data_IF_841837874712
#
_entry.id   IF_841837874712
#
_cell.length_a   1.000
_cell.length_b   1.000
_cell.length_c   1.000
_cell.angle_alpha   90.00
_cell.angle_beta   90.00
_cell.angle_gamma   90.00
#
_symmetry.space_group_name_H-M   'P 1'
#
loop_
_entity.id
_entity.type
_entity.pdbx_description
1 polymer ?
#
# COMPACT_ATOMS: atom_id res chain seq x y z
N UNK A 1 -19.07 42.42 -42.56
CA UNK A 1 -19.48 41.89 -41.69
C UNK A 1 -21.16 42.09 -40.95
N UNK A 2 -21.88 41.38 -41.73
CA UNK A 2 -23.74 41.45 -41.45
C UNK A 2 -23.49 40.81 -39.63
N UNK A 3 -24.17 41.63 -39.34
CA UNK A 3 -24.44 41.62 -37.66
C UNK A 3 -25.43 40.00 -37.08
N UNK A 4 -26.16 39.77 -37.74
CA UNK A 4 -26.07 38.10 -37.66
C UNK A 4 -25.42 37.23 -37.43
N UNK A 5 -24.11 37.31 -38.78
CA UNK A 5 -22.98 36.49 -38.88
C UNK A 5 -21.99 36.63 -37.61
N UNK A 6 -21.84 38.06 -37.20
CA UNK A 6 -20.95 37.92 -35.73
C UNK A 6 -21.83 37.31 -34.77
N UNK A 7 -22.66 37.49 -34.57
CA UNK A 7 -23.73 36.59 -33.56
C UNK A 7 -24.36 35.50 -33.46
N UNK A 8 -23.99 34.98 -34.75
CA UNK A 8 -23.77 33.28 -34.88
C UNK A 8 -22.59 32.88 -34.42
N UNK A 9 -21.73 33.35 -34.66
CA UNK A 9 -20.25 32.66 -34.45
C UNK A 9 -19.86 33.53 -33.04
N UNK A 10 -20.54 34.10 -32.61
CA UNK A 10 -20.35 34.24 -30.91
C UNK A 10 -21.11 33.47 -30.28
N UNK A 11 -22.52 33.30 -30.56
CA UNK A 11 -23.34 32.07 -29.81
C UNK A 11 -22.76 30.70 -30.33
N UNK A 12 -22.02 30.55 -31.24
CA UNK A 12 -21.45 29.25 -31.20
C UNK A 12 -20.03 28.58 -30.51
N UNK A 13 -19.24 29.44 -30.16
CA UNK A 13 -18.25 29.87 -29.47
C UNK A 13 -18.64 30.17 -28.48
N UNK A 14 -20.22 29.84 -27.98
CA UNK A 14 -20.29 30.04 -26.49
C UNK A 14 -21.08 28.84 -26.23
N UNK A 15 -21.55 28.54 -27.00
CA UNK A 15 -22.24 26.91 -27.01
C UNK A 15 -20.69 25.49 -27.13
N UNK A 16 -19.63 25.91 -27.50
CA UNK A 16 -18.42 24.68 -27.56
C UNK A 16 -17.33 25.11 -26.34
N UNK A 17 -17.61 26.41 -25.71
CA UNK A 17 -16.74 26.57 -24.83
C UNK A 17 -17.79 26.14 -23.35
N UNK A 18 -19.17 26.07 -23.87
CA UNK A 18 -20.18 25.26 -22.61
C UNK A 18 -19.91 23.75 -22.54
N UNK A 19 -19.45 23.46 -23.75
CA UNK A 19 -19.62 21.88 -23.79
C UNK A 19 -18.56 21.29 -23.32
N UNK A 20 -17.18 22.25 -23.94
CA UNK A 20 -16.02 21.68 -23.14
C UNK A 20 -15.98 21.85 -21.37
N UNK A 21 -16.30 22.48 -20.90
CA UNK A 21 -16.47 23.27 -19.58
C UNK A 21 -17.45 21.91 -19.01
N UNK A 22 -18.59 21.69 -19.59
CA UNK A 22 -19.20 20.81 -19.02
C UNK A 22 -18.76 19.04 -19.36
N UNK A 23 -17.73 19.02 -20.22
CA UNK A 23 -17.53 17.32 -20.62
C UNK A 23 -16.04 17.41 -19.30
N UNK A 24 -15.78 18.64 -18.90
CA UNK A 24 -14.66 18.60 -17.96
C UNK A 24 -14.99 18.47 -16.58
N UNK A 25 -16.22 19.21 -16.26
CA UNK A 25 -16.81 19.14 -15.07
C UNK A 25 -17.35 17.57 -14.96
N UNK A 26 -17.99 16.77 -16.07
CA UNK A 26 -18.53 15.47 -15.68
C UNK A 26 -17.26 14.60 -15.36
N UNK A 27 -16.52 14.54 -16.01
CA UNK A 27 -15.34 14.13 -16.02
C UNK A 27 -14.41 14.08 -14.71
N UNK A 28 -14.73 15.67 -13.73
CA UNK A 28 -13.93 15.89 -12.48
C UNK A 28 -14.77 14.94 -11.40
N UNK A 29 -16.11 14.97 -11.67
CA UNK A 29 -17.32 14.63 -11.02
C UNK A 29 -17.37 13.56 -10.80
N UNK A 30 -17.05 12.64 -12.12
CA UNK A 30 -17.14 10.80 -12.26
C UNK A 30 -15.25 10.41 -11.78
N UNK A 31 -14.59 11.53 -11.39
CA UNK A 31 -13.30 10.88 -10.71
C UNK A 31 -13.75 11.65 -9.13
N UNK A 32 -14.27 12.45 -8.69
CA UNK A 32 -14.51 12.94 -7.64
C UNK A 32 -15.75 11.83 -6.98
N UNK A 33 -16.58 11.27 -7.68
CA UNK A 33 -17.76 10.33 -7.66
C UNK A 33 -17.03 8.75 -7.59
N UNK A 34 -16.09 8.29 -7.76
CA UNK A 34 -15.33 6.88 -7.73
C UNK A 34 -14.49 6.94 -6.74
N UNK A 35 -14.00 8.19 -5.90
CA UNK A 35 -13.52 8.04 -4.81
C UNK A 35 -14.48 8.05 -2.85
N UNK A 36 -16.22 7.79 -3.45
CA UNK A 36 -17.01 7.87 -2.86
C UNK A 36 -17.58 6.25 -2.40
N UNK A 37 -17.40 5.85 -3.50
CA UNK A 37 -17.92 3.94 -3.57
C UNK A 37 -16.62 3.13 -3.01
N UNK A 38 -15.57 3.56 -2.54
CA UNK A 38 -14.14 2.81 -2.19
C UNK A 38 -14.20 2.36 -0.37
N UNK A 39 -15.09 3.71 0.03
CA UNK A 39 -14.55 3.78 1.26
C UNK A 39 -14.96 2.57 1.74
N UNK A 40 -16.03 1.80 2.04
CA UNK A 40 -16.54 0.64 3.11
C UNK A 40 -15.18 -0.16 2.67
N UNK A 41 -14.70 -0.52 1.22
CA UNK A 41 -14.18 -1.16 0.98
C UNK A 41 -12.75 -1.24 1.92
N UNK A 42 -12.21 -0.28 1.54
CA UNK A 42 -11.19 0.35 2.16
C UNK A 42 -11.29 0.05 4.05
N UNK A 43 -12.33 0.75 4.48
CA UNK A 43 -12.82 0.48 5.98
C UNK A 43 -12.67 -0.99 6.50
N UNK A 44 -13.02 -1.89 5.70
CA UNK A 44 -13.18 -3.27 5.68
C UNK A 44 -11.82 -4.27 5.74
N UNK A 45 -11.15 -3.49 4.95
CA UNK A 45 -9.63 -4.19 4.84
C UNK A 45 -9.00 -3.74 5.82
N UNK A 46 -9.00 -2.44 6.67
CA UNK A 46 -8.23 -1.78 7.45
C UNK A 46 -9.22 -2.46 8.91
N UNK A 47 -9.93 -2.71 9.35
CA UNK A 47 -10.97 -3.54 10.49
C UNK A 47 -9.85 -5.21 10.59
N UNK A 48 -10.07 -5.68 9.21
CA UNK A 48 -9.92 -7.11 9.29
C UNK A 48 -8.11 -7.36 9.57
N UNK A 49 -7.67 -5.86 8.83
CA UNK A 49 -5.67 -6.30 9.40
C UNK A 49 -5.47 -5.89 11.29
N UNK A 50 -6.92 -4.94 11.80
CA UNK A 50 -6.73 -4.90 13.13
C UNK A 50 -7.09 -6.32 13.79
N UNK A 51 -7.58 -7.65 13.90
CA UNK A 51 -7.95 -8.50 14.47
C UNK A 51 -6.88 -8.92 15.40
N UNK A 52 -7.03 -9.79 16.49
CA UNK A 52 -6.25 -10.62 17.09
C UNK A 52 -5.49 -11.88 16.25
N UNK A 53 -6.36 -12.38 15.13
CA UNK A 53 -6.03 -13.76 14.36
C UNK A 53 -4.91 -12.60 13.08
N UNK A 54 -5.27 -11.62 12.77
CA UNK A 54 -4.38 -11.18 11.80
C UNK A 54 -2.67 -10.74 12.49
N UNK A 55 -2.83 -10.32 13.96
CA UNK A 55 -1.01 -10.02 14.69
C UNK A 55 -0.73 -11.33 14.45
N UNK A 56 -1.55 -12.69 14.90
CA UNK A 56 -0.63 -13.58 15.27
C UNK A 56 -0.44 -14.29 13.95
N UNK A 57 -1.45 -14.39 12.93
CA UNK A 57 -0.87 -14.90 11.79
C UNK A 57 0.97 -13.94 11.31
N UNK A 58 0.57 -12.73 10.88
CA UNK A 58 1.90 -12.06 10.70
C UNK A 58 2.75 -11.96 11.72
N UNK A 59 2.92 -12.43 13.08
CA UNK A 59 3.97 -13.22 14.12
C UNK A 59 4.37 -14.21 13.22
N UNK A 60 3.92 -15.14 13.21
CA UNK A 60 4.11 -16.62 13.14
C UNK A 60 4.55 -16.76 11.22
N UNK A 61 4.01 -15.90 10.35
CA UNK A 61 4.64 -15.67 9.05
C UNK A 61 5.84 -15.44 8.79
N UNK A 62 6.15 -13.88 10.28
CA UNK A 62 8.03 -13.88 10.12
C UNK A 62 8.98 -13.92 11.04
N UNK A 63 8.19 -14.92 11.85
CA UNK A 63 9.03 -15.44 12.89
C UNK A 63 9.63 -16.91 13.23
N UNK A 64 8.28 -17.84 12.50
CA UNK A 64 8.03 -18.98 12.89
C UNK A 64 8.05 -20.04 11.79
N UNK A 65 7.76 -19.37 10.76
CA UNK A 65 7.25 -20.26 9.33
C UNK A 65 7.91 -20.96 8.96
N UNK A 66 9.49 -20.50 8.30
CA UNK A 66 10.54 -20.48 7.80
C UNK A 66 11.00 -21.58 8.33
N UNK A 67 11.39 -21.56 9.84
CA UNK A 67 11.62 -22.48 11.02
C UNK A 67 11.54 -23.73 11.22
N UNK A 68 10.29 -23.86 10.96
CA UNK A 68 9.22 -24.54 11.18
C UNK A 68 9.34 -25.56 10.14
N UNK A 69 9.12 -25.06 8.63
CA UNK A 69 8.81 -25.59 7.56
C UNK A 69 9.69 -25.25 6.03
N UNK A 70 10.19 -26.12 5.52
CA UNK A 70 11.01 -25.91 4.14
C UNK A 70 9.99 -25.57 2.99
N UNK A 71 10.76 -24.61 2.28
CA UNK A 71 9.59 -23.69 1.40
C UNK A 71 9.30 -24.67 0.16
N UNK A 72 10.00 -25.85 -0.30
CA UNK A 72 10.35 -27.13 -1.16
C UNK A 72 9.10 -27.76 -1.09
N UNK A 73 8.58 -28.02 0.01
CA UNK A 73 6.95 -28.19 0.34
C UNK A 73 5.69 -27.54 0.05
N UNK A 74 6.60 -26.13 -0.65
CA UNK A 74 5.19 -25.58 -1.10
C UNK A 74 4.03 -25.19 -0.34
N UNK A 75 3.10 -24.37 -0.38
CA UNK A 75 2.05 -23.37 0.16
C UNK A 75 0.96 -24.52 0.71
N UNK A 76 0.76 -25.82 -0.44
CA UNK A 76 0.15 -26.58 -0.32
C UNK A 76 0.52 -27.77 0.72
N UNK A 77 1.91 -28.27 0.68
CA UNK A 77 2.21 -29.00 1.59
C UNK A 77 2.22 -28.41 3.26
N UNK A 78 2.17 -27.29 3.35
CA UNK A 78 2.07 -26.87 5.02
C UNK A 78 0.96 -27.40 5.81
N UNK A 79 1.02 -27.61 7.06
CA UNK A 79 -0.06 -27.74 8.01
C UNK A 79 -1.06 -26.92 8.43
N UNK A 80 -2.43 -27.80 8.59
CA UNK A 80 -3.35 -26.55 8.50
C UNK A 80 -3.05 -25.33 8.85
N UNK A 81 -2.65 -25.38 10.10
CA UNK A 81 -2.30 -24.14 10.90
C UNK A 81 -1.72 -23.28 10.45
N UNK A 82 -0.53 -23.55 10.11
CA UNK A 82 0.67 -22.60 9.13
C UNK A 82 0.16 -22.11 7.86
N UNK A 83 -0.80 -23.10 7.02
CA UNK A 83 -1.57 -22.72 5.77
C UNK A 83 -2.39 -21.61 6.34
N UNK A 84 -2.98 -21.54 7.16
CA UNK A 84 -4.38 -20.73 7.69
C UNK A 84 -3.94 -19.09 8.10
N UNK A 85 -2.42 -19.48 9.01
CA UNK A 85 -2.08 -18.07 8.89
C UNK A 85 -1.59 -17.83 7.54
N UNK A 86 -0.64 -18.21 6.73
CA UNK A 86 -0.21 -17.56 5.62
C UNK A 86 -1.15 -17.38 5.01
N UNK A 87 -2.52 -17.61 4.89
CA UNK A 87 -3.37 -17.31 3.86
C UNK A 87 -4.14 -16.17 4.50
N UNK A 88 -4.55 -16.28 5.90
CA UNK A 88 -4.95 -14.95 6.40
C UNK A 88 -3.86 -13.48 5.73
N UNK A 89 -2.51 -13.80 6.06
CA UNK A 89 -1.77 -12.95 5.39
C UNK A 89 -1.95 -12.24 3.03
N UNK A 90 -1.20 -13.37 2.97
CA UNK A 90 -1.67 -13.91 1.84
C UNK A 90 -2.61 -13.18 1.01
N UNK A 91 -3.68 -13.61 1.42
CA UNK A 91 -5.12 -13.13 0.44
C UNK A 91 -5.76 -12.06 0.93
N UNK A 92 -5.09 -11.67 2.23
CA UNK A 92 -5.47 -10.21 2.17
C UNK A 92 -4.67 -9.83 1.74
N UNK A 93 -3.14 -9.36 1.54
CA UNK A 93 -2.39 -8.94 0.65
C UNK A 93 -2.33 -8.29 -0.89
N UNK A 94 -2.78 -9.69 -1.63
CA UNK A 94 -3.36 -10.15 -2.66
C UNK A 94 -4.68 -9.54 -2.91
N UNK A 95 -5.81 -9.48 -2.26
CA UNK A 95 -7.02 -8.81 -2.25
C UNK A 95 -6.41 -7.06 -2.43
N UNK A 96 -5.87 -6.72 -1.46
CA UNK A 96 -5.40 -5.19 -1.40
C UNK A 96 -4.45 -5.18 -2.86
N UNK A 97 -3.88 -6.01 -3.51
CA UNK A 97 -2.93 -5.74 -4.21
C UNK A 97 -3.91 -5.80 -5.85
N UNK A 98 -5.06 -6.15 -6.02
CA UNK A 98 -5.91 -6.44 -6.62
C UNK A 98 -6.72 -4.95 -6.87
N UNK A 99 -7.21 -3.87 -5.73
CA UNK A 99 -7.61 -3.12 -5.54
C UNK A 99 -6.83 -2.33 -6.06
N UNK A 100 -5.60 -2.29 -5.84
CA UNK A 100 -4.82 -1.28 -6.05
C UNK A 100 -4.58 -1.51 -7.58
N UNK A 101 -4.18 -2.29 -8.34
CA UNK A 101 -3.72 -2.67 -9.78
C UNK A 101 -5.02 -2.11 -10.46
N UNK A 102 -6.04 -2.42 -9.67
CA UNK A 102 -7.50 -2.04 -10.62
C UNK A 102 -7.86 -0.55 -10.76
N UNK A 103 -6.82 0.21 -10.00
CA UNK A 103 -7.06 1.62 -9.37
C UNK A 103 -8.17 2.09 -8.20
N UNK A 104 -8.89 0.78 -8.28
CA UNK A 104 -10.25 1.02 -6.94
C UNK A 104 -9.65 2.10 -5.71
N UNK A 105 -8.18 1.55 -4.99
CA UNK A 105 -7.71 2.19 -4.02
C UNK A 105 -6.43 2.67 -4.62
N UNK A 106 -6.04 3.94 -4.40
CA UNK A 106 -4.82 4.64 -4.40
C UNK A 106 -3.25 3.82 -3.49
N UNK A 107 -2.73 3.81 -4.60
CA UNK A 107 -1.40 2.79 -4.25
C UNK A 107 -0.68 3.66 -3.27
N UNK A 108 -0.61 4.80 -2.47
CA UNK A 108 0.26 5.43 -1.65
C UNK A 108 -0.62 5.62 -0.95
N UNK A 109 -2.28 5.34 -0.75
CA UNK A 109 -2.89 5.31 0.83
C UNK A 109 -2.27 3.52 1.37
N UNK A 110 -2.47 2.99 0.49
CA UNK A 110 -2.00 1.55 1.21
C UNK A 110 0.01 1.33 1.55
N UNK A 111 0.36 1.82 0.64
CA UNK A 111 1.58 2.17 0.74
C UNK A 111 2.41 2.85 2.06
N UNK A 112 1.41 3.90 2.41
CA UNK A 112 1.71 5.10 3.80
C UNK A 112 1.36 4.04 4.70
N UNK A 113 -0.19 3.21 4.65
CA UNK A 113 -0.52 2.39 5.81
C UNK A 113 -0.31 1.37 6.13
N UNK A 114 0.76 0.50 5.41
CA UNK A 114 0.91 -0.97 5.50
C UNK A 114 2.84 -0.38 5.65
N UNK A 115 3.18 0.31 4.75
CA UNK A 115 4.27 0.74 4.73
C UNK A 115 5.34 -0.81 4.42
N UNK A 116 6.81 -0.86 4.95
CA UNK A 116 7.82 -2.13 4.63
C UNK A 116 7.20 -3.29 5.10
N UNK A 117 6.00 -3.31 5.97
CA UNK A 117 5.31 -4.76 6.36
C UNK A 117 5.14 -5.36 5.07
N UNK A 118 4.47 -4.88 4.38
CA UNK A 118 4.20 -5.31 2.67
C UNK A 118 5.54 -6.28 2.36
N UNK A 119 6.20 -5.59 2.02
CA UNK A 119 7.76 -6.12 1.26
C UNK A 119 8.16 -7.58 2.39
N UNK A 120 8.75 -7.34 3.59
CA UNK A 120 8.86 -8.54 4.76
C UNK A 120 7.97 -9.68 4.57
N UNK A 121 6.33 -9.19 4.78
CA UNK A 121 5.79 -10.64 4.62
C UNK A 121 5.33 -11.41 3.51
N UNK A 122 5.80 -10.32 2.10
CA UNK A 122 6.11 -10.99 1.16
C UNK A 122 6.95 -12.00 0.86
N UNK A 123 8.43 -11.38 1.30
CA UNK A 123 9.62 -12.10 1.47
C UNK A 123 9.26 -13.55 1.87
N UNK A 124 8.52 -13.21 3.42
CA UNK A 124 8.83 -14.34 4.59
C UNK A 124 7.15 -15.55 3.43
N UNK A 125 6.70 -15.63 2.45
CA UNK A 125 5.88 -15.92 1.89
C UNK A 125 6.28 -16.79 0.57
N UNK A 126 7.19 -15.51 -0.18
CA UNK A 126 7.09 -15.91 -1.59
C UNK A 126 8.06 -16.76 -1.90
N UNK A 127 8.71 -17.71 -0.95
CA UNK A 127 9.61 -19.14 -1.44
C UNK A 127 8.77 -19.95 -1.47
N UNK A 128 7.24 -20.44 -0.78
CA UNK A 128 6.08 -21.08 -0.64
C UNK A 128 5.13 -20.77 -1.94
N UNK A 129 5.20 -19.59 -2.30
CA UNK A 129 4.33 -19.22 -3.86
C UNK A 129 5.06 -19.27 -4.72
N UNK A 130 5.85 -19.26 -4.85
CA UNK A 130 7.22 -19.97 -6.12
C UNK A 130 7.39 -21.25 -6.11
N UNK A 131 7.25 -21.93 -4.91
CA UNK A 131 7.11 -23.52 -5.64
C UNK A 131 5.91 -23.72 -5.96
N UNK A 132 4.63 -23.18 -5.41
CA UNK A 132 3.43 -23.66 -5.66
C UNK A 132 3.33 -23.38 -7.20
N UNK A 133 3.66 -22.08 -7.65
CA UNK A 133 3.83 -21.49 -9.16
C UNK A 133 4.85 -22.77 -10.31
N UNK A 134 6.04 -22.93 -9.56
CA UNK A 134 6.31 -24.14 -10.50
C UNK A 134 6.08 -25.49 -10.55
N UNK A 135 5.61 -25.80 -9.53
CA UNK A 135 4.43 -27.45 -9.33
C UNK A 135 3.21 -27.40 -9.90
N UNK A 136 2.54 -26.30 -10.09
CA UNK A 136 0.79 -26.37 -10.20
C UNK A 136 0.75 -25.85 -11.31
N UNK A 137 1.71 -24.29 -11.62
CA UNK A 137 1.75 -23.32 -13.11
C UNK A 137 0.82 -21.92 -12.56
N UNK A 138 -0.07 -22.41 -11.26
CA UNK A 138 -0.79 -21.34 -10.62
C UNK A 138 -0.44 -20.28 -10.57
N UNK A 139 -0.81 -19.00 -10.99
CA UNK A 139 -0.53 -17.75 -10.45
C UNK A 139 -0.62 -17.06 -8.90
N UNK A 140 -0.06 -17.77 -8.03
CA UNK A 140 -0.75 -18.18 -6.98
C UNK A 140 -0.15 -16.55 -6.21
N UNK A 141 -0.96 -15.67 -5.29
CA UNK A 141 -0.61 -14.77 -4.92
C UNK A 141 -0.08 -13.53 -5.51
N UNK A 142 -0.34 -13.28 -7.20
CA UNK A 142 -0.06 -12.70 -8.20
C UNK A 142 -0.17 -10.93 -7.60
N UNK A 143 -1.20 -10.67 -6.72
CA UNK A 143 -1.38 -9.11 -7.04
C UNK A 143 -0.46 -8.51 -5.41
N UNK A 144 -0.57 -9.76 -4.64
CA UNK A 144 0.42 -9.68 -3.35
C UNK A 144 2.22 -9.30 -3.89
N UNK A 145 2.40 -9.76 -4.76
CA UNK A 145 3.41 -9.87 -5.58
C UNK A 145 3.78 -8.13 -5.91
N UNK A 146 2.59 -8.28 -6.79
CA UNK A 146 2.81 -7.08 -7.55
C UNK A 146 2.62 -5.61 -6.60
N UNK A 147 2.15 -5.94 -5.59
CA UNK A 147 1.75 -4.78 -4.46
C UNK A 147 3.06 -4.80 -4.01
N UNK A 148 3.81 -5.91 -3.60
CA UNK A 148 4.93 -5.69 -2.84
C UNK A 148 6.27 -4.86 -3.37
N UNK A 149 6.46 -5.70 -4.92
CA UNK A 149 6.78 -4.72 -6.48
C UNK A 149 7.03 -3.03 -5.79
N UNK A 150 5.78 -2.84 -6.49
CA UNK A 150 5.23 -0.99 -5.94
C UNK A 150 5.53 -0.77 -4.91
N UNK A 151 5.34 -1.28 -3.47
CA UNK A 151 6.24 -1.13 -2.16
C UNK A 151 7.46 -0.88 -2.19
N UNK A 152 8.10 -2.11 -2.97
CA UNK A 152 9.79 -1.77 -3.02
C UNK A 152 10.17 -0.53 -3.48
N UNK A 153 9.58 -0.56 -4.99
CA UNK A 153 10.16 0.65 -5.57
C UNK A 153 9.53 1.89 -4.87
N UNK A 154 8.84 2.15 -4.17
CA UNK A 154 7.78 3.15 -3.41
C UNK A 154 7.87 3.44 -2.11
N UNK A 155 9.25 3.80 -1.19
CA UNK A 155 9.55 3.59 -0.02
C UNK A 155 8.39 4.35 0.68
N UNK A 156 8.60 4.17 1.61
CA UNK A 156 7.15 4.80 2.74
C UNK A 156 7.31 6.45 3.15
N UNK A 157 8.45 6.23 3.10
CA UNK A 157 8.69 7.37 3.43
C UNK A 157 8.46 8.72 2.29
N UNK A 158 8.59 8.37 1.19
CA UNK A 158 8.43 8.77 0.06
C UNK A 158 6.33 9.57 -0.25
N UNK A 159 5.89 8.71 0.50
CA UNK A 159 4.40 8.94 0.47
C UNK A 159 4.41 9.83 1.73
N UNK A 160 4.89 9.29 2.68
CA UNK A 160 5.17 10.53 4.17
C UNK A 160 5.21 11.89 3.78
N UNK A 161 6.30 12.04 3.13
CA UNK A 161 6.94 13.49 2.59
C UNK A 161 5.61 14.13 1.35
N UNK A 162 5.66 13.41 0.50
CA UNK A 162 4.26 14.13 -0.16
C UNK A 162 2.77 14.54 0.25
N UNK A 163 2.48 13.16 1.46
CA UNK A 163 1.40 13.97 2.28
C UNK A 163 1.89 14.88 3.21
N UNK A 164 2.95 15.75 3.42
CA UNK A 164 3.49 16.32 4.12
C UNK A 164 3.23 16.30 5.73
N UNK A 165 2.90 14.76 5.86
CA UNK A 165 2.78 14.43 7.51
C UNK A 165 3.60 15.14 8.53
N UNK A 166 3.25 15.67 9.92
CA UNK A 166 3.70 16.09 10.76
C UNK A 166 4.54 15.05 11.98
N UNK A 167 5.57 15.24 12.13
CA UNK A 167 6.33 14.29 13.24
C UNK A 167 5.98 15.00 14.41
N UNK A 168 5.89 14.07 15.50
CA UNK A 168 5.17 14.35 16.80
C UNK A 168 6.04 13.92 17.98
N UNK A 169 7.52 14.13 18.60
CA UNK A 169 8.15 13.55 19.43
C UNK A 169 7.27 13.12 20.53
N UNK A 170 7.71 12.16 21.35
CA UNK A 170 7.04 11.93 22.52
C UNK A 170 7.51 12.88 23.70
N UNK A 171 6.39 13.54 24.44
CA UNK A 171 6.46 14.41 25.56
C UNK A 171 8.30 14.00 26.25
N UNK A 172 8.82 14.65 26.09
CA UNK A 172 10.21 13.68 27.22
C UNK A 172 9.63 14.74 28.47
N UNK A 173 9.51 14.02 29.48
CA UNK A 173 9.46 14.22 30.96
C UNK A 173 10.69 15.10 31.25
N UNK A 174 10.31 16.44 31.48
CA UNK A 174 11.51 17.63 32.32
C UNK A 174 12.50 16.32 33.40
N UNK A 175 13.84 16.21 33.05
CA UNK A 175 14.28 15.28 33.80
C UNK A 175 14.85 14.39 33.39
N UNK A 176 14.45 13.61 32.35
CA UNK A 176 15.44 12.45 32.00
C UNK A 176 16.33 12.71 31.02
N UNK A 177 17.67 13.21 31.31
CA UNK A 177 18.67 13.49 30.77
C UNK A 177 19.59 12.34 31.30
N UNK A 178 19.18 11.97 30.35
CA UNK A 178 20.68 10.30 30.42
C UNK A 178 21.90 10.64 30.03
N UNK A 179 22.77 10.32 30.72
CA UNK A 179 24.13 10.78 30.20
C UNK A 179 24.40 10.85 28.55
N UNK A 180 25.24 12.08 28.18
CA UNK A 180 26.00 12.05 26.71
C UNK A 180 27.04 11.02 27.28
N UNK A 181 26.98 10.13 26.41
CA UNK A 181 28.40 9.22 26.26
C UNK A 181 29.53 9.74 25.82
N UNK A 182 30.42 10.04 27.39
CA UNK A 182 31.76 10.36 27.02
C UNK A 182 32.34 9.47 25.74
N UNK A 183 33.02 10.12 24.92
CA UNK A 183 33.99 9.57 23.96
C UNK A 183 34.60 10.53 23.69
N UNK A 184 35.56 10.73 24.44
CA UNK A 184 37.09 11.31 24.17
C UNK A 184 37.83 11.43 22.97
N UNK A 185 38.50 12.56 22.59
CA UNK A 185 39.76 12.48 22.42
C UNK A 185 40.31 14.14 22.01
N UNK A 186 40.42 14.21 23.12
CA UNK A 186 41.60 15.73 22.85
C UNK A 186 43.10 14.93 22.10
N UNK A 187 43.71 15.89 21.35
CA UNK A 187 44.94 15.59 20.77
C UNK A 187 46.31 16.72 21.22
N UNK A 188 46.88 16.28 22.61
CA UNK A 188 48.12 16.42 22.73
C UNK A 188 48.95 17.35 21.81
N UNK A 189 48.45 18.78 21.65
CA UNK A 189 50.19 19.37 21.05
C UNK A 189 51.08 19.58 21.94
N UNK A 190 52.45 19.47 21.63
CA UNK A 190 53.86 19.31 22.11
C UNK A 190 53.61 20.93 22.21
#
# INVERSE_FOLDING_TARGET
>A
MDATTALNVAALAISLTALVISVLLTLRQIRLASGGNHLPVVLEAFNHSRSATWFKAQEYVLTTLAREYQAERGWRGLPEQARSYANTIGLFYDDLGKLVAHGMIDQSLVIGSYGTNIVRLWDALAPYAYTERRKHGLHFWIYFEDLAARTASTPPASVYADLRLRSRPPRQKPGAVGPASDLGAEPERR
#
